data_IF_585364862966
#
_entry.id   IF_585364862966
#
_cell.length_a   1.000
_cell.length_b   1.000
_cell.length_c   1.000
_cell.angle_alpha   90.00
_cell.angle_beta   90.00
_cell.angle_gamma   90.00
#
_symmetry.space_group_name_H-M   'P 1'
#
loop_
_entity.id
_entity.type
_entity.pdbx_description
1 polymer ?
#
# COMPACT_ATOMS: atom_id res chain seq x y z
N UNK A 1 85.23 -22.04 14.62
CA UNK A 1 84.53 -22.60 13.72
C UNK A 1 82.93 -21.94 13.88
N UNK A 2 82.63 -20.77 12.89
CA UNK A 2 81.81 -19.96 13.13
C UNK A 2 80.83 -19.95 12.25
N UNK A 3 79.23 -19.66 12.08
CA UNK A 3 78.43 -20.15 11.35
C UNK A 3 77.87 -18.60 10.93
N UNK A 4 77.70 -18.37 9.95
CA UNK A 4 77.15 -17.02 9.31
C UNK A 4 75.79 -17.19 9.32
N UNK A 5 75.05 -15.90 9.98
CA UNK A 5 73.63 -15.83 9.92
C UNK A 5 73.11 -14.75 8.91
N UNK A 6 72.40 -14.93 7.83
CA UNK A 6 71.40 -14.14 6.91
C UNK A 6 70.32 -13.94 7.68
N UNK A 7 70.23 -12.49 7.32
CA UNK A 7 68.29 -12.24 7.50
C UNK A 7 67.94 -11.54 6.24
N UNK A 8 66.81 -12.61 6.14
CA UNK A 8 65.94 -12.22 4.92
C UNK A 8 65.13 -11.04 5.22
N UNK A 9 64.67 -10.50 4.30
CA UNK A 9 63.61 -8.97 4.08
C UNK A 9 62.41 -9.83 3.91
N UNK A 10 61.17 -9.25 4.38
CA UNK A 10 59.73 -10.11 3.87
C UNK A 10 58.93 -9.19 2.93
N UNK A 11 58.97 -9.12 1.85
CA UNK A 11 57.99 -8.81 1.08
C UNK A 11 56.82 -9.24 1.46
N UNK A 12 55.58 -7.45 1.56
CA UNK A 12 54.37 -8.03 1.94
C UNK A 12 53.68 -7.79 0.47
N UNK A 13 53.12 -8.89 0.13
CA UNK A 13 51.87 -8.70 -1.23
C UNK A 13 50.49 -8.17 -0.63
N UNK A 14 49.93 -7.39 -1.20
CA UNK A 14 48.61 -7.17 -0.73
C UNK A 14 47.79 -7.62 -2.05
N UNK A 15 47.15 -8.39 -1.48
CA UNK A 15 45.86 -9.18 -2.57
C UNK A 15 44.55 -8.37 -2.45
N UNK A 16 44.40 -7.46 -3.97
CA UNK A 16 43.40 -6.40 -3.82
C UNK A 16 41.81 -7.56 -4.23
N UNK A 17 41.03 -8.02 -3.78
CA UNK A 17 40.28 -8.85 -3.68
C UNK A 17 38.85 -7.68 -4.20
N UNK A 18 38.48 -8.52 -5.76
CA UNK A 18 37.67 -7.94 -6.00
C UNK A 18 36.44 -8.81 -5.86
N UNK A 19 35.15 -7.92 -5.27
CA UNK A 19 33.55 -8.33 -4.88
C UNK A 19 32.91 -8.24 -6.41
N UNK A 20 32.68 -9.96 -7.57
CA UNK A 20 31.76 -9.81 -8.21
C UNK A 20 30.40 -10.01 -7.81
N UNK A 21 29.11 -8.99 -7.72
CA UNK A 21 28.30 -8.55 -7.24
C UNK A 21 27.50 -9.81 -8.02
N UNK A 22 27.05 -11.20 -8.12
CA UNK A 22 26.14 -11.65 -8.13
C UNK A 22 24.90 -11.17 -8.14
N UNK A 23 23.85 -10.34 -9.71
CA UNK A 23 22.88 -10.14 -9.40
C UNK A 23 22.09 -11.51 -9.32
N UNK A 24 21.72 -11.62 -8.07
CA UNK A 24 20.34 -12.75 -7.91
C UNK A 24 19.13 -12.44 -8.81
N UNK A 25 19.41 -12.74 -9.59
CA UNK A 25 18.10 -13.12 -10.53
C UNK A 25 16.97 -13.76 -9.69
N UNK A 26 16.07 -13.83 -8.28
CA UNK A 26 15.05 -14.95 -7.86
C UNK A 26 14.23 -14.76 -9.09
N UNK A 27 14.38 -16.07 -9.39
CA UNK A 27 13.04 -16.05 -10.10
C UNK A 27 11.98 -16.19 -9.35
N UNK A 28 10.81 -15.49 -9.21
CA UNK A 28 9.76 -15.00 -8.54
C UNK A 28 9.01 -16.96 -8.00
N UNK A 29 9.91 -17.48 -6.94
CA UNK A 29 9.90 -19.01 -6.97
C UNK A 29 8.28 -18.95 -6.77
N UNK A 30 7.71 -19.60 -7.50
CA UNK A 30 5.84 -19.68 -7.03
C UNK A 30 4.35 -18.58 -8.21
N UNK A 31 5.87 -17.81 -9.50
CA UNK A 31 4.84 -17.54 -9.98
C UNK A 31 4.74 -18.25 -11.26
N UNK A 32 3.92 -18.11 -12.42
CA UNK A 32 3.60 -18.65 -13.62
C UNK A 32 3.69 -17.93 -14.91
N UNK A 33 4.24 -18.36 -15.98
CA UNK A 33 3.70 -16.85 -17.30
C UNK A 33 2.13 -17.55 -17.28
N UNK A 34 1.77 -16.56 -17.82
CA UNK A 34 -0.30 -16.50 -18.18
C UNK A 34 -0.53 -15.37 -18.14
N UNK A 35 -1.80 -14.82 -18.73
CA UNK A 35 -2.50 -13.87 -18.69
C UNK A 35 -3.37 -13.47 -17.28
N UNK A 36 -3.00 -12.02 -17.07
CA UNK A 36 -3.97 -11.70 -15.95
C UNK A 36 -5.23 -10.56 -16.31
N UNK A 37 -6.08 -10.92 -15.94
CA UNK A 37 -7.93 -10.27 -16.16
C UNK A 37 -7.90 -9.78 -14.96
N UNK A 38 -7.77 -8.45 -14.81
CA UNK A 38 -8.43 -7.17 -14.32
C UNK A 38 -9.91 -7.05 -14.47
N UNK A 39 -10.65 -6.82 -13.66
CA UNK A 39 -12.14 -6.53 -13.42
C UNK A 39 -12.48 -5.21 -13.01
N UNK A 40 -11.93 -5.17 -12.07
CA UNK A 40 -11.58 -3.88 -11.44
C UNK A 40 -10.48 -3.08 -11.43
N UNK A 41 -10.76 -1.98 -10.71
CA UNK A 41 -9.42 -1.28 -10.11
C UNK A 41 -9.43 -1.28 -8.29
N UNK A 42 -8.46 -2.04 -8.07
CA UNK A 42 -8.14 -1.71 -6.81
C UNK A 42 -6.91 -1.83 -5.63
N UNK A 43 -6.29 -1.89 -4.87
CA UNK A 43 -5.40 -1.45 -4.24
C UNK A 43 -4.33 -2.22 -4.85
N UNK A 44 -2.52 -1.48 -4.79
CA UNK A 44 -2.27 -2.21 -4.79
C UNK A 44 -0.29 -1.59 -4.31
N UNK A 45 0.27 -2.78 -3.92
CA UNK A 45 1.95 -2.18 -3.19
C UNK A 45 2.81 -2.90 -3.95
N UNK A 46 4.20 -2.58 -4.42
CA UNK A 46 5.27 -3.79 -4.52
C UNK A 46 5.52 -4.29 -3.27
N UNK A 47 6.12 -5.61 -3.61
CA UNK A 47 6.08 -6.61 -2.85
C UNK A 47 7.79 -6.81 -2.70
N UNK A 48 8.59 -7.28 -2.46
CA UNK A 48 10.10 -7.73 -2.82
C UNK A 48 10.31 -7.40 -4.36
N UNK A 49 11.44 -7.22 -4.46
CA UNK A 49 12.08 -7.68 -5.91
C UNK A 49 11.32 -7.33 -7.06
N UNK A 50 10.18 -6.33 -7.49
CA UNK A 50 9.82 -5.98 -8.27
C UNK A 50 8.26 -6.31 -8.76
N UNK A 51 7.96 -7.40 -7.70
CA UNK A 51 6.43 -7.79 -7.39
C UNK A 51 5.72 -6.69 -7.30
N UNK A 52 4.93 -6.72 -8.20
CA UNK A 52 3.44 -5.98 -7.57
C UNK A 52 2.23 -6.76 -6.92
N UNK A 53 2.18 -6.34 -6.04
CA UNK A 53 0.78 -6.92 -5.51
C UNK A 53 -0.55 -6.31 -6.02
N UNK A 54 -1.79 -6.42 -6.13
CA UNK A 54 -3.18 -5.68 -6.62
C UNK A 54 -3.98 -6.47 -6.30
N UNK A 55 -4.86 -6.03 -5.69
CA UNK A 55 -6.40 -6.45 -5.87
C UNK A 55 -6.76 -6.10 -6.20
N UNK A 56 -8.11 -7.07 -7.06
CA UNK A 56 -9.35 -6.98 -7.99
C UNK A 56 -10.51 -7.38 -7.02
N UNK A 57 -11.34 -6.05 -6.45
CA UNK A 57 -12.42 -6.23 -5.86
C UNK A 57 -13.58 -6.65 -6.36
N UNK A 58 -14.17 -6.72 -7.27
CA UNK A 58 -14.82 -7.40 -8.37
C UNK A 58 -14.79 -8.54 -8.48
N UNK A 59 -13.33 -9.35 -8.91
CA UNK A 59 -13.03 -10.47 -9.23
C UNK A 59 -12.85 -11.43 -7.65
N UNK A 60 -13.07 -10.38 -6.28
CA UNK A 60 -11.84 -10.96 -5.16
C UNK A 60 -10.92 -11.92 -5.03
N UNK A 61 -10.08 -11.55 -5.92
CA UNK A 61 -8.73 -12.10 -5.98
C UNK A 61 -7.47 -10.94 -6.04
N UNK A 62 -6.42 -11.86 -5.59
CA UNK A 62 -5.37 -10.64 -5.56
C UNK A 62 -4.18 -11.49 -6.55
N UNK A 63 -3.68 -10.69 -7.32
CA UNK A 63 -2.45 -11.02 -8.01
C UNK A 63 -1.13 -10.93 -7.58
N UNK A 64 -0.31 -11.36 -7.31
CA UNK A 64 1.29 -11.13 -7.30
C UNK A 64 2.13 -11.09 -8.94
N UNK A 65 2.63 -10.05 -9.90
CA UNK A 65 2.28 -10.11 -10.78
C UNK A 65 4.14 -9.47 -11.04
N UNK A 66 5.20 -10.07 -11.37
CA UNK A 66 6.25 -9.42 -11.64
C UNK A 66 6.24 -8.84 -12.75
N UNK A 67 6.38 -7.67 -12.55
CA UNK A 67 6.81 -6.87 -13.43
C UNK A 67 7.59 -6.55 -14.42
N UNK A 68 8.88 -7.39 -14.43
CA UNK A 68 10.05 -7.28 -15.11
C UNK A 68 10.53 -5.74 -15.08
N UNK A 69 9.96 -5.51 -13.79
CA UNK A 69 10.78 -3.77 -13.94
C UNK A 69 12.31 -3.41 -13.73
N UNK A 70 12.70 -2.32 -14.39
CA UNK A 70 14.18 -2.60 -14.42
C UNK A 70 14.51 -0.89 -14.39
N UNK A 71 15.55 -0.25 -13.76
CA UNK A 71 15.95 0.54 -13.59
C UNK A 71 16.13 1.64 -15.13
N UNK A 72 15.57 2.67 -15.33
CA UNK A 72 15.73 3.69 -16.08
C UNK A 72 16.72 4.84 -15.53
N UNK A 73 17.77 5.22 -15.85
CA UNK A 73 18.17 6.31 -15.63
C UNK A 73 17.28 7.84 -16.03
N UNK A 74 17.51 8.79 -14.90
CA UNK A 74 16.41 9.87 -15.13
C UNK A 74 16.02 10.51 -14.01
N UNK A 75 15.63 11.88 -13.86
CA UNK A 75 15.22 12.99 -13.31
C UNK A 75 13.70 12.94 -13.19
N UNK A 76 13.17 12.14 -12.37
CA UNK A 76 11.63 11.82 -12.37
C UNK A 76 11.16 13.05 -12.47
N UNK A 77 11.47 13.75 -11.16
CA UNK A 77 11.36 15.12 -10.72
C UNK A 77 11.56 16.55 -11.73
N UNK A 78 12.61 16.19 -12.62
CA UNK A 78 11.89 17.20 -13.48
C UNK A 78 11.23 16.49 -15.00
N UNK A 79 10.70 15.27 -15.11
CA UNK A 79 10.11 14.34 -16.07
C UNK A 79 8.62 14.73 -15.55
N UNK A 80 8.54 15.40 -14.64
CA UNK A 80 6.16 14.48 -14.20
C UNK A 80 6.07 15.36 -15.59
N UNK A 81 4.85 14.83 -16.34
CA UNK A 81 4.40 15.23 -17.12
C UNK A 81 3.44 16.14 -16.50
N UNK A 82 2.74 17.29 -17.53
CA UNK A 82 1.55 18.61 -17.03
C UNK A 82 0.56 17.78 -17.25
N UNK A 83 0.72 16.86 -18.18
CA UNK A 83 -0.86 16.11 -18.79
C UNK A 83 -0.73 14.81 -18.42
N UNK A 84 -0.84 14.35 -17.51
CA UNK A 84 -0.65 12.61 -16.78
C UNK A 84 -1.76 11.90 -17.46
N UNK A 85 -2.98 12.02 -17.59
CA UNK A 85 -4.42 11.43 -17.94
C UNK A 85 -4.08 11.30 -19.12
N UNK A 86 -3.36 12.24 -19.93
CA UNK A 86 -3.46 12.22 -21.81
C UNK A 86 -2.17 11.11 -21.86
N UNK A 87 -0.65 11.11 -21.16
CA UNK A 87 0.12 10.39 -21.06
C UNK A 87 -0.21 8.93 -20.95
N UNK A 88 -0.96 8.63 -19.82
CA UNK A 88 -1.81 7.62 -19.24
C UNK A 88 -2.64 6.33 -20.50
N UNK A 89 -3.46 7.33 -21.03
CA UNK A 89 -4.58 7.46 -22.14
C UNK A 89 -3.51 6.65 -23.23
N UNK A 90 -2.89 7.72 -23.50
CA UNK A 90 -1.77 7.27 -25.32
C UNK A 90 -1.21 6.10 -24.83
N UNK A 91 -0.43 5.67 -23.54
CA UNK A 91 0.35 4.48 -23.68
C UNK A 91 -0.46 3.42 -23.50
N UNK A 92 -1.97 2.95 -23.03
CA UNK A 92 -2.88 2.17 -23.24
C UNK A 92 -3.60 1.82 -24.78
N UNK A 93 -4.00 3.59 -25.60
CA UNK A 93 -4.32 3.29 -26.71
C UNK A 93 -5.40 3.46 -26.66
N UNK A 94 -6.23 4.67 -25.43
CA UNK A 94 -7.26 4.89 -25.18
C UNK A 94 -7.53 7.10 -25.00
N UNK A 95 -8.70 6.82 -25.05
CA UNK A 95 -8.89 8.58 -25.44
C UNK A 95 -8.57 9.25 -23.48
N UNK A 96 -8.20 10.05 -23.17
CA UNK A 96 -8.00 10.61 -21.93
C UNK A 96 -9.51 10.77 -21.30
N UNK A 97 -10.55 11.22 -21.84
CA UNK A 97 -12.00 11.58 -21.49
C UNK A 97 -12.30 10.30 -20.73
N UNK A 98 -12.06 8.91 -21.44
CA UNK A 98 -12.36 7.66 -21.25
C UNK A 98 -11.73 6.76 -20.11
N UNK A 99 -10.63 7.79 -19.57
CA UNK A 99 -9.48 7.14 -18.76
C UNK A 99 -10.11 7.62 -17.23
N UNK A 100 -10.09 6.50 -16.68
CA UNK A 100 -9.73 6.61 -14.84
C UNK A 100 -8.54 6.01 -14.55
N UNK A 101 -7.89 6.62 -13.75
CA UNK A 101 -6.70 6.28 -12.88
C UNK A 101 -7.21 5.78 -12.02
N UNK A 102 -7.10 4.46 -11.04
CA UNK A 102 -7.04 4.18 -9.61
C UNK A 102 -5.96 4.01 -8.90
N UNK A 103 -5.06 3.45 -8.49
CA UNK A 103 -3.81 3.32 -7.80
C UNK A 103 -2.85 3.48 -8.20
N UNK A 104 -1.75 3.99 -7.94
CA UNK A 104 -0.33 4.47 -7.78
C UNK A 104 0.62 2.91 -6.52
N UNK A 105 1.48 2.91 -7.27
CA UNK A 105 2.87 2.19 -6.39
C UNK A 105 4.12 2.54 -7.11
N UNK A 106 5.29 2.72 -6.13
CA UNK A 106 6.57 2.98 -6.45
C UNK A 106 7.29 1.89 -6.63
N UNK A 107 8.23 1.24 -7.58
CA UNK A 107 9.11 0.02 -6.98
C UNK A 107 10.10 0.78 -6.34
N UNK A 108 10.04 -0.25 -5.17
CA UNK A 108 11.10 0.72 -4.30
C UNK A 108 12.81 0.25 -5.13
N UNK A 109 13.01 -0.59 -5.96
CA UNK A 109 14.47 -0.63 -6.53
C UNK A 109 14.76 -0.06 -7.16
N UNK A 110 13.72 0.48 -8.49
CA UNK A 110 13.75 1.53 -9.46
C UNK A 110 13.38 2.71 -8.98
N UNK A 111 12.69 2.92 -8.50
CA UNK A 111 11.66 4.36 -8.73
C UNK A 111 10.85 4.82 -9.63
N UNK A 112 10.34 3.52 -10.32
CA UNK A 112 9.67 3.93 -11.51
C UNK A 112 8.25 3.40 -10.89
N UNK A 113 7.13 4.27 -11.14
CA UNK A 113 5.85 4.54 -10.60
C UNK A 113 4.85 3.53 -11.79
N UNK A 114 4.29 2.78 -10.69
CA UNK A 114 2.96 2.08 -11.45
C UNK A 114 1.98 2.34 -11.36
N UNK A 115 0.50 2.73 -12.11
CA UNK A 115 -0.80 3.29 -12.14
C UNK A 115 -1.15 2.07 -12.74
N UNK A 116 -2.64 1.58 -12.01
CA UNK A 116 -3.93 1.21 -12.27
C UNK A 116 -4.81 1.66 -12.89
N UNK A 117 -5.35 1.54 -14.30
CA UNK A 117 -5.72 2.33 -15.40
C UNK A 117 -7.03 1.66 -15.88
N UNK A 118 -8.32 2.43 -16.23
CA UNK A 118 -9.42 1.73 -16.56
C UNK A 118 -9.74 2.53 -17.97
N UNK A 119 -9.85 2.15 -18.89
CA UNK A 119 -10.58 2.50 -20.15
C UNK A 119 -11.32 1.72 -20.65
N UNK A 120 -12.58 1.94 -21.70
CA UNK A 120 -13.28 1.33 -22.11
C UNK A 120 -14.13 -0.11 -21.53
N UNK A 121 -14.25 -0.22 -19.83
CA UNK A 121 -14.17 -1.29 -18.89
C UNK A 121 -13.21 -1.84 -19.26
N UNK A 122 -11.82 -1.79 -19.60
CA UNK A 122 -10.77 -2.85 -19.27
C UNK A 122 -9.86 -2.28 -18.52
N UNK A 123 -9.21 -2.71 -17.39
CA UNK A 123 -8.34 -2.16 -16.59
C UNK A 123 -6.93 -2.85 -17.43
N UNK A 124 -5.73 -1.93 -16.96
CA UNK A 124 -4.61 -1.95 -17.01
C UNK A 124 -3.76 -2.11 -16.46
N UNK A 125 -2.59 -1.65 -16.62
CA UNK A 125 -1.29 -1.11 -15.79
C UNK A 125 -0.54 -0.08 -16.86
N UNK A 126 0.12 0.72 -16.05
CA UNK A 126 1.27 1.75 -17.15
C UNK A 126 2.30 1.95 -16.13
N UNK A 127 3.43 1.94 -16.53
CA UNK A 127 4.78 1.98 -16.19
C UNK A 127 5.01 3.36 -16.03
N UNK A 128 5.42 4.04 -15.20
CA UNK A 128 6.29 5.53 -15.69
C UNK A 128 7.51 5.74 -15.47
N UNK A 129 8.61 5.20 -16.41
CA UNK A 129 10.19 5.48 -15.82
C UNK A 129 10.46 6.62 -15.20
N UNK A 130 11.78 6.89 -14.65
CA UNK A 130 11.94 8.14 -13.92
C UNK A 130 12.77 9.37 -15.28
N UNK A 131 12.62 8.97 -16.30
CA UNK A 131 12.73 9.64 -17.64
C UNK A 131 12.06 9.92 -17.70
N UNK A 132 11.27 9.70 -17.39
CA UNK A 132 9.08 10.36 -17.78
C UNK A 132 8.35 9.66 -18.99
N UNK A 133 9.30 8.59 -19.59
CA UNK A 133 8.48 7.37 -20.29
C UNK A 133 7.62 6.40 -19.62
N UNK A 134 6.37 6.42 -20.64
CA UNK A 134 4.85 5.60 -19.98
C UNK A 134 5.11 4.78 -21.09
N UNK A 135 5.26 3.22 -20.51
CA UNK A 135 4.80 2.00 -20.93
C UNK A 135 4.13 1.47 -20.51
N UNK A 136 2.71 0.39 -21.05
CA UNK A 136 1.87 -0.08 -20.96
C UNK A 136 2.80 -1.31 -20.66
N UNK A 137 2.40 -1.80 -19.20
CA UNK A 137 2.93 -3.39 -18.90
C UNK A 137 2.10 -4.84 -19.76
N UNK A 138 2.34 -5.55 -20.27
CA UNK A 138 1.75 -6.58 -20.94
C UNK A 138 1.16 -7.34 -19.81
N UNK A 139 -0.17 -7.56 -19.73
CA UNK A 139 -0.67 -8.71 -19.26
C UNK A 139 -1.29 -9.85 -19.72
N UNK A 140 -0.90 -9.58 -20.90
CA UNK A 140 -1.70 -11.00 -21.30
C UNK A 140 -0.81 -12.04 -21.56
N UNK A 141 0.82 -11.75 -21.46
CA UNK A 141 1.60 -13.14 -20.58
C UNK A 141 2.41 -12.50 -19.98
N UNK A 142 2.69 -12.58 -18.65
CA UNK A 142 3.31 -11.62 -17.35
C UNK A 142 3.55 -13.21 -16.44
N UNK A 143 4.42 -13.32 -16.29
CA UNK A 143 4.74 -14.18 -14.08
C UNK A 143 3.73 -13.74 -13.19
N UNK A 144 3.12 -14.52 -13.08
CA UNK A 144 1.86 -13.82 -11.92
C UNK A 144 1.29 -15.47 -11.26
N UNK A 145 1.06 -15.00 -9.99
CA UNK A 145 0.36 -15.50 -9.26
C UNK A 145 -0.88 -15.20 -8.87
N UNK A 146 -2.04 -16.00 -8.64
CA UNK A 146 -3.57 -15.51 -8.16
C UNK A 146 -3.98 -15.93 -6.49
N UNK A 147 -4.39 -15.41 -5.51
CA UNK A 147 -5.20 -16.29 -4.60
C UNK A 147 -6.74 -15.49 -5.05
N UNK A 148 -7.47 -16.43 -4.85
CA UNK A 148 -8.93 -15.96 -4.52
C UNK A 148 -9.16 -15.68 -2.90
N UNK A 149 -10.06 -14.58 -2.84
CA UNK A 149 -10.59 -14.34 -1.15
C UNK A 149 -10.83 -14.95 -0.99
N UNK A 150 -11.17 -15.96 0.78
CA UNK A 150 -12.39 -16.94 0.98
C UNK A 150 -13.72 -16.23 1.28
N UNK A 151 -14.76 -16.11 1.43
CA UNK A 151 -16.54 -15.87 1.34
C UNK A 151 -16.21 -14.53 1.13
N UNK A 152 -15.98 -14.01 -0.08
CA UNK A 152 -16.13 -12.73 -0.38
C UNK A 152 -17.56 -12.64 -0.47
N UNK A 153 -18.25 -11.09 -0.33
CA UNK A 153 -19.30 -10.82 -0.04
C UNK A 153 -20.08 -11.09 -2.05
N UNK A 154 -21.36 -11.69 -1.79
CA UNK A 154 -22.15 -11.21 -3.12
C UNK A 154 -22.08 -10.29 -4.30
N UNK A 155 -21.80 -10.91 -5.20
CA UNK A 155 -21.23 -9.64 -6.83
C UNK A 155 -22.75 -8.95 -7.05
N UNK A 156 -23.91 -8.21 -6.05
CA UNK A 156 -25.17 -7.43 -6.40
C UNK A 156 -25.52 -6.46 -5.49
N UNK A 157 -25.93 -5.69 -6.20
CA UNK A 157 -26.40 -4.77 -5.45
C UNK A 157 -27.09 -4.83 -4.08
N UNK A 158 -26.80 -4.23 -2.75
CA UNK A 158 -27.71 -4.87 -1.97
C UNK A 158 -27.74 -3.11 -1.16
N UNK A 159 -28.62 -3.41 -0.05
CA UNK A 159 -29.04 -2.34 0.53
C UNK A 159 -30.34 -1.70 0.12
N UNK A 160 -30.62 -0.26 0.74
CA UNK A 160 -31.71 0.76 0.47
C UNK A 160 -31.34 2.34 0.20
N UNK A 161 -32.00 2.68 -0.60
CA UNK A 161 -31.78 4.17 -0.63
C UNK A 161 -30.30 4.41 -0.74
N UNK A 162 -29.95 5.92 -0.28
CA UNK A 162 -28.39 5.87 -0.72
C UNK A 162 -27.32 5.10 0.22
N UNK A 163 -27.78 4.09 0.72
CA UNK A 163 -26.77 3.00 1.24
C UNK A 163 -26.68 2.42 0.14
N UNK A 164 -27.16 1.47 -0.63
CA UNK A 164 -27.81 0.89 -1.88
C UNK A 164 -26.41 0.80 -2.84
N UNK A 165 -25.45 -0.01 -1.91
CA UNK A 165 -23.97 -0.48 -2.87
C UNK A 165 -23.79 -1.95 -3.25
N UNK A 166 -23.09 -2.27 -4.22
CA UNK A 166 -22.18 -2.99 -4.21
C UNK A 166 -21.00 -3.74 -3.20
N UNK A 167 -21.55 -4.89 -2.50
CA UNK A 167 -20.22 -4.92 -0.93
C UNK A 167 -18.98 -5.85 -1.80
N UNK A 168 -19.17 -6.15 -3.28
CA UNK A 168 -18.18 -7.09 -3.98
C UNK A 168 -17.17 -6.11 -3.93
N UNK A 169 -17.54 -4.27 -4.35
CA UNK A 169 -16.31 -3.57 -4.61
C UNK A 169 -15.77 -3.21 -3.30
N UNK A 170 -15.99 -3.99 -2.05
CA UNK A 170 -15.60 -3.71 -0.87
C UNK A 170 -14.99 -5.24 -0.44
N UNK A 171 -15.02 -5.73 -1.08
CA UNK A 171 -14.27 -7.35 -0.87
C UNK A 171 -12.43 -7.31 -0.70
N UNK A 172 -11.86 -6.12 -0.92
CA UNK A 172 -10.66 -5.62 -0.84
C UNK A 172 -10.56 -3.76 -1.08
N UNK A 173 -10.19 -3.62 0.36
CA UNK A 173 -9.76 -2.29 0.47
C UNK A 173 -8.83 -1.44 0.64
N UNK A 174 -7.73 -2.74 1.09
CA UNK A 174 -6.42 -2.24 1.18
C UNK A 174 -5.69 -3.36 0.77
N UNK A 175 -4.49 -3.59 0.17
CA UNK A 175 -2.83 -4.56 0.31
C UNK A 175 -1.70 -4.53 0.55
N UNK A 176 -1.41 -4.88 1.79
CA UNK A 176 0.15 -4.45 1.92
C UNK A 176 1.42 -5.71 2.12
N UNK A 177 2.42 -5.64 1.45
CA UNK A 177 3.20 -6.80 1.67
C UNK A 177 4.19 -6.62 3.18
N UNK A 178 4.13 -7.72 4.02
CA UNK A 178 5.20 -7.36 5.27
C UNK A 178 5.44 -8.68 5.97
N UNK A 179 6.57 -9.49 5.98
CA UNK A 179 7.00 -10.09 6.70
C UNK A 179 6.98 -10.96 5.97
N UNK A 180 6.88 -11.68 4.48
CA UNK A 180 6.73 -12.88 3.74
C UNK A 180 5.34 -13.04 3.58
N UNK A 181 4.45 -12.38 3.60
CA UNK A 181 2.61 -12.34 3.79
C UNK A 181 2.27 -11.19 2.69
N UNK A 182 1.65 -11.51 2.07
CA UNK A 182 0.58 -10.64 1.56
C UNK A 182 -0.60 -10.43 2.65
N UNK A 183 -1.23 -9.29 3.20
CA UNK A 183 -2.14 -8.74 4.00
C UNK A 183 -3.04 -8.01 3.28
N UNK A 184 -4.73 -8.59 3.44
CA UNK A 184 -5.58 -7.94 2.58
C UNK A 184 -6.84 -7.71 3.86
N UNK A 185 -7.14 -6.08 3.47
CA UNK A 185 -7.96 -5.92 4.31
C UNK A 185 -9.51 -5.67 3.43
N UNK A 186 -10.65 -5.99 3.99
CA UNK A 186 -11.91 -5.83 3.37
C UNK A 186 -13.17 -6.43 3.86
N UNK A 187 -14.25 -6.61 3.10
CA UNK A 187 -14.85 -7.07 3.59
C UNK A 187 -15.79 -8.45 3.20
N UNK A 188 -16.08 -9.60 4.35
CA UNK A 188 -16.32 -10.92 4.00
C UNK A 188 -17.98 -11.13 4.15
N UNK A 189 -18.50 -12.20 3.20
CA UNK A 189 -19.65 -12.07 3.21
C UNK A 189 -20.33 -12.38 5.28
N UNK A 190 -21.41 -12.65 5.52
CA UNK A 190 -21.98 -12.94 6.87
C UNK A 190 -22.09 -11.33 7.60
N UNK A 191 -22.14 -11.71 9.46
CA UNK A 191 -23.00 -10.91 10.21
C UNK A 191 -21.76 -9.93 10.91
N UNK A 192 -20.19 -10.37 10.65
CA UNK A 192 -19.11 -9.94 10.53
C UNK A 192 -18.20 -9.77 9.52
N UNK A 193 -18.29 -8.44 8.87
CA UNK A 193 -17.79 -8.04 7.22
C UNK A 193 -16.60 -7.72 7.41
N UNK A 194 -16.07 -7.01 8.68
CA UNK A 194 -14.79 -6.59 8.36
C UNK A 194 -13.68 -7.35 8.68
N UNK A 195 -12.64 -7.80 7.44
CA UNK A 195 -11.41 -8.83 7.51
C UNK A 195 -10.34 -8.02 7.41
N UNK A 196 -9.59 -8.99 7.91
CA UNK A 196 -7.92 -9.17 7.60
C UNK A 196 -7.90 -10.14 7.18
N UNK A 197 -6.90 -10.26 6.05
CA UNK A 197 -7.00 -11.85 5.46
C UNK A 197 -5.00 -11.63 5.15
N UNK A 198 -4.36 -13.09 5.57
CA UNK A 198 -3.02 -12.90 5.38
C UNK A 198 -2.94 -14.45 4.37
N UNK A 199 -1.94 -14.09 3.25
CA UNK A 199 -1.77 -15.01 2.81
C UNK A 199 0.05 -15.41 2.67
N UNK A 200 0.12 -15.83 3.27
CA UNK A 200 1.92 -16.38 2.82
C UNK A 200 2.19 -16.03 1.04
N UNK A 201 3.04 -15.53 0.68
CA UNK A 201 3.80 -14.98 -0.69
C UNK A 201 4.69 -15.98 -1.00
N UNK A 202 4.28 -16.34 -2.67
CA UNK A 202 3.31 -15.62 -3.33
C UNK A 202 1.95 -16.16 -3.20
N UNK A 203 1.70 -16.94 -3.17
CA UNK A 203 0.39 -17.35 -2.35
C UNK A 203 0.30 -18.86 -2.51
N UNK A 204 0.67 -19.35 -1.38
CA UNK A 204 0.60 -20.42 -0.67
C UNK A 204 -0.93 -21.13 0.11
N UNK A 205 -1.17 -22.42 0.17
CA UNK A 205 -2.61 -22.90 0.10
C UNK A 205 -3.18 -21.89 1.86
N UNK A 206 -2.11 -21.94 2.40
CA UNK A 206 -2.65 -21.38 3.75
C UNK A 206 -3.26 -20.37 3.75
N UNK A 207 -3.95 -19.56 4.82
CA UNK A 207 -4.91 -18.68 4.37
C UNK A 207 -5.99 -18.30 5.73
N UNK A 208 -5.21 -17.35 6.29
CA UNK A 208 -5.62 -16.87 7.76
C UNK A 208 -6.89 -15.34 7.79
N UNK A 209 -7.86 -15.81 8.03
CA UNK A 209 -8.87 -14.90 7.75
C UNK A 209 -9.42 -14.45 9.67
N UNK A 210 -9.02 -13.09 9.69
CA UNK A 210 -9.53 -12.65 11.15
C UNK A 210 -10.04 -11.86 11.05
N UNK A 211 -11.50 -11.67 11.48
CA UNK A 211 -12.61 -10.68 11.90
C UNK A 211 -12.40 -9.98 12.68
N UNK A 212 -12.52 -8.37 12.39
CA UNK A 212 -12.27 -7.44 13.41
C UNK A 212 -13.15 -6.03 13.56
N UNK A 213 -12.89 -5.48 14.45
CA UNK A 213 -14.02 -4.12 15.32
C UNK A 213 -13.40 -3.87 15.90
N UNK A 214 -14.04 -2.32 16.25
CA UNK A 214 -13.36 -0.94 16.65
C UNK A 214 -14.31 -0.75 17.70
N UNK A 215 -14.01 0.28 18.66
CA UNK A 215 -14.75 1.40 19.68
C UNK A 215 -14.89 2.48 18.52
N UNK A 216 -15.63 2.79 17.90
CA UNK A 216 -15.77 4.17 16.99
C UNK A 216 -16.55 5.09 18.06
N UNK A 217 -15.17 5.78 18.22
CA UNK A 217 -15.30 6.80 19.13
C UNK A 217 -16.68 8.03 19.03
N UNK A 218 -16.57 8.55 17.74
CA UNK A 218 -17.11 9.22 16.72
C UNK A 218 -18.87 9.15 17.15
N UNK A 219 -19.12 7.63 17.45
CA UNK A 219 -20.42 6.84 17.65
C UNK A 219 -20.77 6.58 19.18
N UNK A 220 -19.14 6.50 19.66
CA UNK A 220 -19.23 5.95 21.14
C UNK A 220 -20.09 4.26 21.10
N UNK A 221 -19.93 3.94 19.97
CA UNK A 221 -20.36 2.61 20.20
C UNK A 221 -19.23 1.27 19.94
N UNK A 222 -18.98 0.11 19.58
CA UNK A 222 -18.36 -1.18 19.30
C UNK A 222 -19.32 -1.38 17.54
N UNK A 223 -18.42 -1.25 16.80
CA UNK A 223 -18.90 -1.38 15.54
C UNK A 223 -18.12 -2.62 14.15
N UNK A 224 -18.45 -3.34 12.98
CA UNK A 224 -17.94 -4.30 12.54
C UNK A 224 -17.53 -3.50 11.56
N UNK A 225 -16.88 -2.11 11.05
CA UNK A 225 -16.66 -0.94 10.57
C UNK A 225 -15.59 -1.22 9.16
N UNK A 226 -15.97 -1.09 8.20
CA UNK A 226 -15.02 -1.39 7.09
C UNK A 226 -13.38 -0.75 6.77
N UNK A 227 -12.55 -1.72 7.30
CA UNK A 227 -11.02 -0.75 6.96
C UNK A 227 -11.22 -0.16 5.84
N UNK A 228 -11.07 1.32 5.69
CA UNK A 228 -10.78 2.21 4.73
C UNK A 228 -8.96 1.97 4.08
N UNK A 229 -8.20 1.48 4.61
CA UNK A 229 -6.58 1.64 4.47
C UNK A 229 -5.93 1.12 5.59
N UNK A 230 -5.21 0.78 5.17
CA UNK A 230 -3.77 0.32 6.11
C UNK A 230 -2.74 0.22 5.99
N UNK A 231 -1.78 0.16 7.08
CA UNK A 231 -0.09 -0.02 6.97
C UNK A 231 0.34 -0.56 8.41
N UNK A 232 1.06 -2.12 7.78
CA UNK A 232 1.66 -2.96 8.91
C UNK A 232 3.23 -2.23 8.62
N UNK A 233 3.48 -2.49 10.41
CA UNK A 233 4.55 -1.86 10.84
C UNK A 233 4.91 -2.35 12.05
N UNK A 234 5.98 -2.31 12.44
CA UNK A 234 6.34 -2.38 14.28
C UNK A 234 6.26 -0.97 15.19
N UNK A 235 5.52 -1.60 16.08
CA UNK A 235 5.25 -0.43 17.06
C UNK A 235 4.96 -1.35 18.33
N UNK A 236 6.80 -0.28 18.93
CA UNK A 236 7.50 -0.71 20.56
C UNK A 236 7.99 -1.74 20.45
N UNK A 237 8.75 -2.52 19.07
CA UNK A 237 9.49 -3.80 19.14
C UNK A 237 7.93 -4.65 18.09
N UNK A 238 6.72 -4.69 18.25
CA UNK A 238 5.93 -5.90 18.10
C UNK A 238 4.67 -5.31 17.10
N UNK A 239 4.72 -6.38 15.89
CA UNK A 239 4.06 -6.45 14.48
C UNK A 239 2.52 -6.09 14.52
N UNK A 240 2.32 -5.00 14.12
CA UNK A 240 1.20 -4.08 13.83
C UNK A 240 0.59 -3.59 12.96
N UNK A 241 -0.60 -3.48 13.03
CA UNK A 241 -1.44 -3.21 11.83
C UNK A 241 -2.28 -2.10 12.22
N UNK A 242 -1.75 -0.82 11.59
CA UNK A 242 -2.49 0.22 11.78
C UNK A 242 -3.94 0.67 10.81
N UNK A 243 -4.79 0.83 11.23
CA UNK A 243 -6.03 0.90 10.37
C UNK A 243 -7.02 2.15 10.14
N UNK A 244 -7.02 2.57 9.41
CA UNK A 244 -8.32 3.96 9.17
C UNK A 244 -9.69 3.39 8.80
N UNK A 245 -10.47 4.07 9.69
CA UNK A 245 -11.95 3.72 8.74
C UNK A 245 -12.44 5.09 8.84
N UNK A 246 -13.34 5.00 8.09
CA UNK A 246 -14.77 6.26 7.29
C UNK A 246 -15.18 7.00 9.03
N UNK A 247 -15.19 8.10 9.15
CA UNK A 247 -15.67 9.07 9.75
C UNK A 247 -13.66 9.25 10.59
N UNK A 248 -12.83 8.59 9.90
CA UNK A 248 -11.50 8.44 10.61
C UNK A 248 -10.95 8.38 11.92
N UNK A 249 -11.21 7.11 12.80
CA UNK A 249 -10.50 6.98 14.06
C UNK A 249 -9.42 5.94 13.34
N UNK A 250 -8.23 6.14 13.70
CA UNK A 250 -7.07 5.37 13.96
C UNK A 250 -7.10 3.96 14.74
N UNK A 251 -6.48 3.12 14.36
CA UNK A 251 -7.17 1.68 15.49
C UNK A 251 -5.59 1.13 14.98
N UNK A 252 -5.27 0.43 16.22
CA UNK A 252 -4.04 -0.38 15.89
C UNK A 252 -4.55 -2.10 16.52
N UNK A 253 -4.34 -2.81 15.54
CA UNK A 253 -4.77 -4.23 15.78
C UNK A 253 -2.85 -5.02 15.71
N UNK A 254 -2.40 -5.72 17.12
CA UNK A 254 -1.36 -6.45 17.01
C UNK A 254 -1.94 -7.72 16.02
N UNK A 255 -0.16 -7.68 15.03
CA UNK A 255 -1.02 -8.77 14.08
C UNK A 255 -0.93 -9.96 14.56
N UNK A 256 0.15 -10.37 15.12
CA UNK A 256 0.21 -11.94 16.08
C UNK A 256 -1.60 -12.30 16.76
N UNK A 257 -2.36 -10.97 16.88
CA UNK A 257 -3.72 -11.24 17.36
C UNK A 257 -4.36 -11.87 16.46
N UNK A 258 -4.16 -11.20 14.87
CA UNK A 258 -4.95 -11.79 13.58
C UNK A 258 -4.77 -13.40 13.28
N UNK A 259 -5.06 -14.33 14.03
CA UNK A 259 -5.05 -15.54 13.82
C UNK A 259 -6.06 -16.56 13.45
N UNK A 260 -7.06 -15.97 13.03
CA UNK A 260 -8.09 -16.71 12.63
C UNK A 260 -9.08 -17.11 13.26
N UNK A 261 -8.67 -16.59 14.60
CA UNK A 261 -9.43 -17.32 15.85
C UNK A 261 -10.69 -16.25 16.22
N UNK A 262 -11.05 -15.76 17.55
CA UNK A 262 -12.33 -15.04 17.67
C UNK A 262 -11.89 -13.59 17.29
N UNK A 263 -13.18 -12.96 16.83
CA UNK A 263 -12.78 -11.79 16.56
C UNK A 263 -11.82 -10.50 17.64
N UNK A 264 -11.70 -10.17 16.62
CA UNK A 264 -10.30 -9.25 17.49
C UNK A 264 -10.74 -7.45 17.20
N UNK A 265 -10.85 -7.13 18.58
CA UNK A 265 -11.65 -5.83 18.86
C UNK A 265 -9.83 -5.16 18.35
N UNK A 266 -9.92 -4.36 18.00
CA UNK A 266 -8.87 -3.30 17.64
C UNK A 266 -8.80 -2.24 18.36
N UNK A 267 -7.23 -1.49 19.05
CA UNK A 267 -7.02 -0.43 19.88
C UNK A 267 -7.16 1.06 19.06
N UNK A 268 -8.19 1.85 19.49
CA UNK A 268 -8.87 3.14 19.00
C UNK A 268 -7.50 4.10 19.42
N UNK A 269 -6.17 4.36 18.63
CA UNK A 269 -5.20 4.92 19.17
C UNK A 269 -6.16 6.50 19.20
N UNK A 270 -6.65 7.41 17.91
CA UNK A 270 -7.10 8.43 17.50
C UNK A 270 -8.72 8.40 16.89
N UNK A 271 -9.19 9.55 17.43
CA UNK A 271 -10.42 10.03 16.85
C UNK A 271 -9.69 11.29 15.70
N UNK A 272 -9.49 11.23 14.11
CA UNK A 272 -8.77 12.03 13.62
C UNK A 272 -10.16 13.07 12.99
N UNK A 273 -11.02 12.88 13.59
CA UNK A 273 -12.42 13.96 13.47
C UNK A 273 -13.21 13.95 12.20
N UNK A 274 -14.77 13.58 12.45
CA UNK A 274 -15.85 13.43 11.60
C UNK A 274 -15.93 13.69 10.46
N UNK A 275 -16.62 12.96 9.80
CA UNK A 275 -16.68 13.42 8.32
C UNK A 275 -15.64 12.99 7.15
N UNK A 276 -14.84 12.48 7.64
CA UNK A 276 -13.63 12.33 7.22
C UNK A 276 -13.68 10.65 6.94
N UNK A 277 -12.74 10.44 5.48
CA UNK A 277 -12.42 8.98 4.89
C UNK A 277 -11.41 9.21 4.41
N UNK A 278 -10.42 8.25 4.99
CA UNK A 278 -9.02 7.68 4.75
C UNK A 278 -9.09 7.08 3.89
N UNK A 279 -8.23 7.91 2.88
CA UNK A 279 -7.86 7.36 1.46
C UNK A 279 -6.83 6.36 1.06
N UNK A 280 -5.75 6.56 1.73
CA UNK A 280 -4.03 5.81 1.73
C UNK A 280 -3.26 6.69 2.88
N UNK A 281 -2.56 5.43 3.06
CA UNK A 281 -1.39 5.54 4.04
C UNK A 281 0.02 5.14 3.68
N UNK A 282 0.97 5.95 3.76
CA UNK A 282 2.50 5.72 3.96
C UNK A 282 2.94 5.98 5.81
N UNK A 283 3.95 4.89 5.50
CA UNK A 283 4.80 5.01 6.54
C UNK A 283 6.13 5.57 5.98
N UNK A 284 6.77 6.08 6.93
CA UNK A 284 8.42 6.43 6.81
C UNK A 284 9.06 6.86 8.24
N UNK A 285 10.64 6.60 7.91
CA UNK A 285 11.31 7.28 8.99
C UNK A 285 11.78 8.25 8.78
N UNK A 286 12.02 9.38 9.85
CA UNK A 286 12.39 10.53 9.95
C UNK A 286 13.38 10.49 11.46
N UNK A 287 14.37 11.39 11.30
CA UNK A 287 15.80 11.25 12.82
C UNK A 287 15.05 9.93 13.86
N UNK A 288 14.92 8.52 13.17
CA UNK A 288 14.65 7.20 14.40
C UNK A 288 13.10 7.60 14.80
N UNK A 289 12.18 8.54 14.27
CA UNK A 289 11.09 8.13 14.72
C UNK A 289 10.09 7.71 13.39
N UNK A 290 9.20 7.08 13.11
CA UNK A 290 8.34 6.52 12.54
C UNK A 290 7.15 7.08 12.42
N UNK A 291 6.75 7.56 11.35
CA UNK A 291 5.47 8.53 11.24
C UNK A 291 4.74 8.15 10.34
N UNK A 292 3.37 8.25 9.93
CA UNK A 292 2.32 7.72 9.01
C UNK A 292 2.15 8.86 8.65
N UNK A 293 1.83 9.22 7.33
CA UNK A 293 0.99 9.80 6.04
C UNK A 293 -0.04 9.59 5.98
N UNK A 294 -1.45 9.84 6.33
CA UNK A 294 -2.51 9.78 6.07
C UNK A 294 -3.52 10.92 4.94
N UNK A 295 -3.90 10.22 3.78
CA UNK A 295 -4.37 10.94 2.76
C UNK A 295 -6.22 11.04 3.13
N UNK A 296 -6.81 11.78 2.83
CA UNK A 296 -8.20 12.09 3.56
C UNK A 296 -8.93 12.83 2.74
N UNK A 297 -10.50 12.59 1.96
CA UNK A 297 -11.37 12.83 1.56
C UNK A 297 -11.91 14.59 2.00
N UNK A 298 -11.67 15.09 3.60
CA UNK A 298 -12.01 16.03 4.00
C UNK A 298 -11.19 17.10 4.74
N UNK A 299 -9.79 16.70 4.78
CA UNK A 299 -8.90 17.41 5.79
C UNK A 299 -7.90 17.06 4.86
N UNK A 300 -6.90 16.80 4.21
CA UNK A 300 -6.01 17.08 3.61
C UNK A 300 -5.29 15.59 4.17
N UNK A 301 -3.79 16.11 3.91
CA UNK A 301 -2.43 14.95 4.33
C UNK A 301 -2.60 15.54 6.00
N UNK A 302 -2.82 14.25 6.86
CA UNK A 302 -2.01 14.29 7.81
C UNK A 302 -1.11 13.52 8.38
N UNK A 303 -0.31 13.99 9.38
CA UNK A 303 1.31 13.37 9.64
C UNK A 303 0.84 13.07 11.11
N UNK A 304 1.18 11.68 11.51
CA UNK A 304 1.05 11.22 12.76
C UNK A 304 2.25 10.36 13.02
N UNK A 305 2.78 10.93 14.46
CA UNK A 305 3.71 10.19 15.28
C UNK A 305 3.57 8.16 15.80
N UNK A 306 4.34 7.15 15.53
CA UNK A 306 3.83 6.17 16.22
C UNK A 306 4.40 6.66 17.49
N UNK A 307 5.30 7.71 17.69
CA UNK A 307 5.68 7.56 19.39
C UNK A 307 4.41 7.28 20.05
N UNK A 308 4.85 6.33 21.05
CA UNK A 308 3.76 6.31 21.98
C UNK A 308 2.30 5.74 21.81
N UNK A 309 2.33 5.67 20.32
CA UNK A 309 0.76 5.49 19.91
C UNK A 309 0.28 4.74 20.74
N UNK A 310 0.63 3.09 20.87
CA UNK A 310 0.37 2.30 21.60
C UNK A 310 0.16 2.17 23.68
N UNK A 311 0.31 3.75 23.71
CA UNK A 311 0.59 3.94 24.98
C UNK A 311 -0.97 3.68 25.45
N UNK A 312 -1.22 3.28 27.12
CA UNK A 312 -2.42 3.18 27.41
C UNK A 312 -3.73 2.51 26.69
N UNK A 313 -4.81 2.79 27.27
CA UNK A 313 -5.67 1.93 26.73
C UNK A 313 -6.35 2.15 25.28
N UNK A 314 -6.40 2.93 24.82
CA UNK A 314 -7.00 3.48 23.88
C UNK A 314 -8.43 4.04 24.17
N UNK A 315 -8.92 4.43 23.32
CA UNK A 315 -10.16 5.30 23.20
C UNK A 315 -11.47 4.38 23.70
N UNK A 316 -12.29 4.41 24.48
CA UNK A 316 -13.73 3.73 25.11
C UNK A 316 -14.64 4.63 25.63
N UNK A 317 -13.98 6.10 25.35
CA UNK A 317 -15.34 7.38 25.96
C UNK A 317 -15.90 8.02 24.02
N UNK A 318 -17.09 8.42 23.81
CA UNK A 318 -17.56 8.97 22.91
C UNK A 318 -16.72 10.40 22.59
N UNK A 319 -16.58 10.75 21.08
CA UNK A 319 -15.49 12.37 21.19
C UNK A 319 -16.58 12.64 20.50
N UNK A 320 -17.30 13.74 20.98
CA UNK A 320 -18.58 14.44 20.54
C UNK A 320 -18.47 15.54 19.71
N UNK A 321 -19.03 16.05 18.74
CA UNK A 321 -19.07 17.23 17.91
C UNK A 321 -18.19 17.41 16.78
N UNK A 322 -17.45 15.93 16.22
CA UNK A 322 -17.07 16.46 15.20
C UNK A 322 -15.47 16.74 15.77
N UNK A 323 -14.99 16.55 17.28
CA UNK A 323 -13.79 17.04 17.77
C UNK A 323 -12.52 16.00 17.34
N UNK A 324 -11.28 15.68 17.52
CA UNK A 324 -10.38 15.13 17.68
C UNK A 324 -10.13 14.15 19.21
N UNK A 325 -9.44 13.41 19.27
CA UNK A 325 -8.85 12.70 20.62
C UNK A 325 -7.81 11.56 20.26
N UNK A 326 -6.92 11.38 21.02
CA UNK A 326 -5.64 10.42 21.26
C UNK A 326 -4.51 10.66 20.34
N UNK A 327 -3.92 9.92 19.96
CA UNK A 327 -2.73 10.02 18.97
C UNK A 327 -2.74 11.91 18.26
N UNK A 328 -2.00 12.64 18.37
CA UNK A 328 -2.05 14.12 17.86
C UNK A 328 -1.53 13.57 16.59
N UNK A 329 -1.65 14.65 15.57
CA UNK A 329 -1.47 14.72 14.10
C UNK A 329 -1.08 15.99 13.98
N UNK A 330 -0.52 16.35 12.63
CA UNK A 330 -0.05 17.64 12.37
C UNK A 330 -0.65 17.65 10.39
N UNK A 331 -1.08 18.98 10.58
CA UNK A 331 -1.98 18.63 8.66
C UNK A 331 -0.60 19.11 8.10
N UNK A 332 -0.22 18.92 6.79
CA UNK A 332 0.67 18.87 6.21
C UNK A 332 -0.13 19.63 4.79
N UNK A 333 -0.04 21.21 5.30
CA UNK A 333 -1.14 21.62 3.79
C UNK A 333 -0.36 22.09 2.60
N UNK A 334 0.84 21.93 2.58
CA UNK A 334 1.06 21.65 0.87
C UNK A 334 0.55 20.35 0.42
N UNK A 335 0.19 19.38 1.04
CA UNK A 335 -0.81 18.09 0.56
C UNK A 335 -2.02 18.24 0.95
N UNK A 336 -2.55 18.90 -0.77
CA UNK A 336 -4.08 18.94 -0.74
C UNK A 336 -5.03 17.78 -1.59
N UNK A 337 -6.36 17.51 -1.52
CA UNK A 337 -6.34 16.63 -2.65
C UNK A 337 -5.98 16.09 -3.31
N UNK A 338 -4.80 15.15 -2.09
CA UNK A 338 -4.19 13.96 -2.04
C UNK A 338 -4.97 13.08 -2.80
N UNK A 339 -4.79 11.66 -3.20
CA UNK A 339 -5.45 10.54 -3.67
C UNK A 339 -4.86 9.41 -3.58
N UNK A 340 -3.42 9.20 -3.87
CA UNK A 340 -2.61 8.19 -3.37
C UNK A 340 -1.31 8.77 -3.30
N UNK A 341 -0.68 8.25 -2.54
CA UNK A 341 0.70 8.50 -1.75
C UNK A 341 1.58 6.92 -2.20
N UNK A 342 2.83 7.38 -2.55
CA UNK A 342 3.68 6.02 -2.56
C UNK A 342 5.31 7.05 -1.80
N UNK A 343 6.14 6.14 -0.97
CA UNK A 343 7.20 6.55 -1.24
C UNK A 343 8.00 6.22 -2.17
N UNK A 344 8.75 7.40 -2.95
CA UNK A 344 10.07 7.28 -3.77
C UNK A 344 11.22 7.19 -3.52
N UNK A 345 11.55 7.47 -1.84
CA UNK A 345 12.46 7.42 -1.37
C UNK A 345 12.65 7.23 -0.03
N UNK A 346 13.39 6.95 1.10
CA UNK A 346 13.40 7.29 2.32
C UNK A 346 13.36 8.72 2.86
N UNK A 347 13.57 9.44 1.98
CA UNK A 347 13.43 11.25 1.88
C UNK A 347 12.65 11.79 1.45
N UNK A 348 11.88 11.26 0.69
CA UNK A 348 10.98 11.51 -0.51
C UNK A 348 9.40 11.04 -0.53
N UNK A 349 8.32 11.65 -1.02
CA UNK A 349 7.11 10.62 -1.19
C UNK A 349 6.86 11.41 -2.61
N UNK A 350 5.87 11.04 -3.63
CA UNK A 350 5.39 11.37 -4.54
C UNK A 350 3.72 10.64 -4.25
N UNK A 351 3.08 11.90 -4.82
CA UNK A 351 1.46 11.97 -4.22
C UNK A 351 0.96 12.01 -6.01
N UNK A 352 -0.47 11.43 -5.93
CA UNK A 352 -1.50 11.59 -6.53
C UNK A 352 -1.99 13.02 -6.27
N UNK A 353 -2.71 13.97 -7.44
CA UNK A 353 -3.07 15.06 -6.86
C UNK A 353 -4.40 15.45 -7.56
N UNK A 354 -5.55 15.24 -7.25
CA UNK A 354 -6.54 15.93 -8.00
C UNK A 354 -8.31 15.74 -7.62
N UNK A 355 -9.13 16.10 -7.77
CA UNK A 355 -10.48 15.43 -7.82
C UNK A 355 -10.82 15.45 -8.47
N UNK A 356 -11.74 14.23 -8.28
CA UNK A 356 -13.09 13.22 -9.31
C UNK A 356 -13.17 14.01 -10.45
N UNK A 357 -13.02 14.60 -11.45
CA UNK A 357 -12.94 15.71 -12.50
C UNK A 357 -11.86 16.65 -12.64
N UNK A 358 -11.06 16.74 -11.62
CA UNK A 358 -10.17 17.52 -12.17
C UNK A 358 -8.86 16.64 -13.49
N UNK A 359 -7.97 17.47 -13.15
CA UNK A 359 -6.77 17.24 -13.92
C UNK A 359 -5.95 16.92 -13.09
N UNK A 360 -5.39 15.46 -13.06
CA UNK A 360 -4.40 14.54 -12.28
C UNK A 360 -3.56 15.42 -12.14
N UNK A 361 -2.29 15.38 -11.34
CA UNK A 361 -1.02 15.77 -11.38
C UNK A 361 -0.18 15.02 -10.54
N UNK A 362 0.97 14.69 -10.77
CA UNK A 362 1.96 13.98 -9.65
C UNK A 362 3.20 15.02 -9.08
N UNK A 363 2.87 15.51 -7.60
CA UNK A 363 3.70 15.98 -7.03
C UNK A 363 4.68 15.18 -6.15
N UNK A 364 6.33 14.73 -6.37
CA UNK A 364 7.11 14.54 -5.55
C UNK A 364 7.19 15.95 -4.13
N UNK A 365 7.56 15.07 -2.85
CA UNK A 365 7.47 15.86 -2.12
C UNK A 365 8.61 15.52 -1.02
N UNK A 366 8.94 16.41 -0.08
CA UNK A 366 10.45 15.72 0.86
C UNK A 366 9.49 15.45 2.30
N UNK A 367 9.80 13.86 2.83
CA UNK A 367 8.37 13.13 3.39
C UNK A 367 9.11 14.34 5.15
N UNK A 368 7.55 14.88 5.58
CA UNK A 368 7.56 15.86 6.61
C UNK A 368 8.56 15.82 7.90
#
# INVERSE_FOLDING_TARGET
MSIRNGRFGVMLAALLAISLGSATSYAASGLSPGPVELQSLGPMTFATSGVLIIGDPKAAAVYAIATEDKQVDGDLQNSLPKDLRGQLAAAIGAEADALEIGDMAVNPETGNVTFSVKANNRCGLVRMNRDGQFQKINLDKIDHGRKQLPNPPADKISGEGRRKRNLRDQSITDVAYFDGKVIVSGLSAGDSPSAVVEFPFPFADNTIVSNVEIFHAAHGRVEDAAIQTFVPLNIDGEPSLLAGFTCTPLVNFPIGKLDGGEKVRGKTVAELGNRNRPIDMIVYEKEGVTHLLLSNTARGVMKVSTEKIDDGPGLTEPVRGGGTAGQPFEKIESLVDVTQMDKLSDTQGIALIGKPGDAPQLKIFDLP
#
